data_IF_449139132540
#
_entry.id   IF_449139132540
#
_cell.length_a   1.000
_cell.length_b   1.000
_cell.length_c   1.000
_cell.angle_alpha   90.00
_cell.angle_beta   90.00
_cell.angle_gamma   90.00
#
_symmetry.space_group_name_H-M   'P 1'
#
loop_
_entity.id
_entity.type
_entity.pdbx_description
1 polymer ?
#
# COMPACT_ATOMS: atom_id res chain seq x y z
N UNK A 1 12.17 1.95 18.36
CA UNK A 1 12.32 2.32 19.40
C UNK A 1 13.32 3.45 18.92
N UNK A 2 13.49 4.19 18.74
CA UNK A 2 13.91 5.83 18.33
C UNK A 2 15.32 6.14 18.82
N UNK A 3 16.17 5.43 18.72
CA UNK A 3 17.66 5.76 19.03
C UNK A 3 18.21 6.72 18.82
N UNK A 4 17.88 8.14 19.58
CA UNK A 4 18.20 8.90 19.44
C UNK A 4 19.67 9.31 19.43
N UNK A 5 20.08 10.64 18.58
CA UNK A 5 21.67 11.00 18.43
C UNK A 5 22.70 10.69 19.68
N UNK A 6 21.88 10.93 20.62
CA UNK A 6 22.84 10.88 21.77
C UNK A 6 23.51 9.41 22.30
N UNK A 7 21.96 8.54 21.95
CA UNK A 7 22.04 6.95 22.76
C UNK A 7 23.40 6.70 21.66
N UNK A 8 23.42 6.95 19.88
CA UNK A 8 24.12 6.55 19.32
C UNK A 8 25.31 6.81 19.46
N UNK A 9 25.90 8.08 20.39
CA UNK A 9 26.93 8.83 20.65
C UNK A 9 27.66 7.88 21.96
N UNK A 10 26.75 7.33 22.78
CA UNK A 10 26.95 6.62 23.92
C UNK A 10 27.34 5.33 23.57
N UNK A 11 26.73 4.76 22.95
CA UNK A 11 27.07 3.57 22.72
C UNK A 11 28.60 3.62 21.83
N UNK A 12 28.76 4.74 20.90
CA UNK A 12 30.08 4.95 20.46
C UNK A 12 30.78 4.91 21.66
N UNK A 13 31.05 5.37 22.56
CA UNK A 13 31.90 6.25 23.26
C UNK A 13 32.26 5.03 24.20
N UNK A 14 31.56 3.77 24.52
CA UNK A 14 31.46 2.76 25.18
C UNK A 14 32.00 1.74 24.48
N UNK A 15 32.28 1.69 22.78
CA UNK A 15 33.23 1.01 22.14
C UNK A 15 34.21 1.59 22.23
N UNK A 16 34.43 2.76 21.92
CA UNK A 16 35.53 3.62 21.84
C UNK A 16 36.65 3.18 23.33
N UNK A 17 35.85 3.12 24.36
CA UNK A 17 36.16 2.82 25.31
C UNK A 17 37.12 1.27 25.62
N UNK A 18 35.85 0.53 25.57
CA UNK A 18 37.23 -1.20 25.51
C UNK A 18 37.49 -1.17 24.00
N UNK A 19 38.10 -0.31 23.19
CA UNK A 19 39.05 -0.32 22.40
C UNK A 19 40.01 0.05 22.79
N UNK A 20 40.12 1.02 23.61
CA UNK A 20 41.11 1.54 24.72
C UNK A 20 41.42 0.83 25.61
N UNK A 21 40.90 0.02 26.29
CA UNK A 21 41.20 -1.29 26.97
C UNK A 21 42.18 -2.39 26.58
N UNK A 22 41.54 -2.63 24.91
CA UNK A 22 41.99 -3.92 24.55
C UNK A 22 43.60 -3.26 24.09
N UNK A 23 43.76 -2.34 23.09
CA UNK A 23 44.50 -1.39 22.89
C UNK A 23 45.99 -1.42 23.72
N UNK A 24 45.45 -0.45 24.50
CA UNK A 24 46.22 -0.22 25.81
C UNK A 24 46.72 -2.21 26.66
N UNK A 25 46.14 -2.72 26.88
CA UNK A 25 46.54 -3.53 27.13
C UNK A 25 47.50 -4.42 26.58
N UNK A 26 47.48 -4.26 24.85
CA UNK A 26 47.96 -4.80 23.67
C UNK A 26 49.50 -4.49 24.20
N UNK A 27 49.30 -2.55 24.13
CA UNK A 27 50.63 -1.99 24.17
C UNK A 27 51.17 -2.50 25.22
N UNK A 28 50.65 -2.88 26.33
CA UNK A 28 51.49 -3.22 27.73
C UNK A 28 52.03 -4.79 27.24
N UNK A 29 51.15 -5.61 26.78
CA UNK A 29 51.88 -6.98 26.91
C UNK A 29 52.99 -7.09 25.80
N UNK A 30 53.17 -6.26 24.81
CA UNK A 30 54.15 -6.19 23.91
C UNK A 30 55.50 -5.37 24.74
N UNK A 31 55.21 -4.39 25.27
CA UNK A 31 56.02 -3.83 26.23
C UNK A 31 56.97 -4.44 27.56
N UNK A 32 57.59 -4.08 27.69
CA UNK A 32 58.49 -5.00 28.77
C UNK A 32 57.97 -4.16 30.26
N UNK A 33 56.81 -3.84 30.18
CA UNK A 33 56.35 -2.70 31.75
C UNK A 33 55.82 -3.20 32.41
N UNK A 34 56.27 -3.29 33.96
CA UNK A 34 55.04 -3.56 34.64
C UNK A 34 53.89 -2.92 34.57
N UNK A 35 52.63 -3.15 34.81
CA UNK A 35 51.25 -2.33 35.30
C UNK A 35 51.72 -1.45 36.54
N UNK A 36 52.70 -1.83 37.39
CA UNK A 36 53.00 -0.93 38.84
C UNK A 36 53.81 0.17 38.20
N UNK A 37 54.62 0.90 37.07
CA UNK A 37 55.37 1.28 36.28
C UNK A 37 54.86 2.01 35.35
N UNK A 38 53.99 1.94 35.10
CA UNK A 38 52.66 2.55 33.90
C UNK A 38 52.92 3.94 34.28
N UNK A 39 53.49 4.71 33.57
CA UNK A 39 53.76 6.51 33.29
C UNK A 39 52.45 6.74 32.95
N UNK A 40 51.36 7.34 34.00
CA UNK A 40 50.64 8.31 33.81
C UNK A 40 50.12 9.01 32.90
N UNK A 41 51.72 10.08 32.25
CA UNK A 41 51.72 10.75 30.73
C UNK A 41 51.13 9.44 29.80
N UNK A 42 51.60 8.09 29.78
CA UNK A 42 51.42 7.24 28.34
C UNK A 42 50.08 7.15 28.26
N UNK A 43 49.02 6.38 29.93
CA UNK A 43 47.36 7.11 30.20
C UNK A 43 46.86 7.98 29.05
N UNK A 44 47.47 9.25 30.00
CA UNK A 44 47.06 10.28 29.51
C UNK A 44 46.81 10.74 27.53
N UNK A 45 48.20 10.41 27.45
CA UNK A 45 48.39 10.42 25.84
C UNK A 45 47.42 9.41 24.74
N UNK A 46 47.60 7.92 25.58
CA UNK A 46 46.29 7.28 25.09
C UNK A 46 44.87 7.56 24.89
N UNK A 47 44.34 8.15 25.75
CA UNK A 47 43.30 8.68 26.00
C UNK A 47 42.95 9.39 25.32
N UNK A 48 43.95 10.96 24.71
CA UNK A 48 44.11 12.19 24.23
C UNK A 48 43.65 11.53 22.66
N UNK A 49 44.54 10.79 22.57
CA UNK A 49 44.60 10.22 20.85
C UNK A 49 43.30 9.31 20.32
N UNK A 50 43.01 8.75 21.38
CA UNK A 50 41.98 7.66 21.32
C UNK A 50 40.27 8.66 21.12
N UNK A 51 40.54 9.81 22.15
CA UNK A 51 39.17 10.92 21.93
C UNK A 51 39.61 11.39 20.03
N UNK A 52 40.68 11.86 19.90
CA UNK A 52 40.68 12.30 18.91
C UNK A 52 40.43 12.03 17.37
N UNK A 53 40.69 10.16 17.37
CA UNK A 53 40.16 10.17 16.92
C UNK A 53 39.05 9.27 16.43
N UNK A 54 37.76 9.46 18.04
CA UNK A 54 36.54 9.27 17.91
C UNK A 54 35.50 10.01 17.77
N UNK A 55 36.10 11.51 17.94
CA UNK A 55 34.78 12.42 18.07
C UNK A 55 35.03 13.06 16.46
N UNK A 56 36.23 12.96 15.91
CA UNK A 56 35.75 13.77 14.61
C UNK A 56 35.54 12.56 13.29
N UNK A 57 35.49 11.13 13.64
CA UNK A 57 34.62 10.35 13.67
C UNK A 57 33.25 9.95 13.24
N UNK A 58 32.91 10.37 14.48
CA UNK A 58 31.51 10.19 15.02
C UNK A 58 30.74 11.74 14.25
N UNK A 59 31.75 12.97 14.09
CA UNK A 59 30.83 14.28 13.90
C UNK A 59 30.99 14.21 12.01
N UNK A 60 31.67 14.11 11.61
CA UNK A 60 31.97 13.39 10.13
C UNK A 60 30.82 12.69 9.82
N UNK A 61 31.02 11.27 10.18
CA UNK A 61 29.52 10.47 10.32
C UNK A 61 28.14 10.74 10.34
N UNK A 62 27.80 11.69 11.18
CA UNK A 62 26.79 12.44 11.48
C UNK A 62 26.29 13.76 10.36
N UNK A 63 27.29 14.34 10.30
CA UNK A 63 27.25 14.95 9.45
C UNK A 63 26.72 15.03 7.84
N UNK A 64 27.64 13.93 7.34
CA UNK A 64 27.56 13.27 6.04
C UNK A 64 25.78 12.61 5.79
N UNK A 65 25.54 11.67 7.51
CA UNK A 65 24.15 11.91 6.92
C UNK A 65 22.70 12.72 7.03
N UNK A 66 23.32 13.72 7.49
CA UNK A 66 22.20 14.15 7.85
C UNK A 66 21.56 15.17 6.20
N UNK A 67 23.64 15.28 5.46
CA UNK A 67 23.34 16.05 4.34
C UNK A 67 22.94 14.35 3.20
N UNK A 68 22.79 13.15 3.52
CA UNK A 68 22.52 12.03 2.49
C UNK A 68 21.92 11.21 3.86
N UNK A 69 20.54 11.11 3.15
CA UNK A 69 19.62 10.23 4.31
C UNK A 69 19.16 8.95 3.47
N UNK A 70 19.27 9.19 2.18
CA UNK A 70 18.75 7.71 1.51
C UNK A 70 19.72 6.32 1.51
N UNK A 71 18.93 5.16 1.65
CA UNK A 71 19.89 3.91 1.73
C UNK A 71 20.62 3.84 0.46
N UNK A 72 19.53 4.37 -0.32
CA UNK A 72 20.73 4.17 -1.92
C UNK A 72 22.04 4.72 -1.68
N UNK A 73 22.11 5.82 -0.98
CA UNK A 73 23.42 6.43 -0.79
C UNK A 73 24.75 6.02 -0.08
N UNK A 74 24.40 5.06 0.77
CA UNK A 74 25.37 4.98 1.70
C UNK A 74 26.62 4.60 1.28
N UNK A 75 27.29 4.31 -0.58
CA UNK A 75 28.04 3.73 -0.99
C UNK A 75 29.07 5.74 -0.85
N UNK A 76 27.88 6.56 -1.49
CA UNK A 76 28.32 7.59 -1.45
C UNK A 76 28.75 8.59 -0.05
N UNK A 77 27.89 8.12 0.88
CA UNK A 77 28.40 8.18 2.05
C UNK A 77 29.95 7.76 2.58
N UNK A 78 30.05 6.33 2.71
CA UNK A 78 31.00 5.92 3.17
C UNK A 78 32.44 6.71 2.45
N UNK A 79 31.64 6.61 1.12
CA UNK A 79 33.34 7.28 0.88
C UNK A 79 33.73 8.53 1.04
N UNK A 80 32.64 9.55 0.87
CA UNK A 80 32.47 11.11 1.76
C UNK A 80 33.16 10.83 2.82
N UNK A 81 32.54 10.23 3.46
CA UNK A 81 33.49 9.75 5.15
C UNK A 81 34.78 9.48 5.27
N UNK A 82 35.01 8.43 4.13
CA UNK A 82 36.51 7.89 4.22
C UNK A 82 37.73 8.74 3.48
N UNK A 83 36.87 9.53 2.45
CA UNK A 83 38.12 10.88 2.11
C UNK A 83 38.56 11.85 3.04
N UNK A 84 37.90 12.13 4.25
CA UNK A 84 37.80 13.04 5.21
C UNK A 84 38.95 12.41 6.16
N UNK A 85 38.27 10.94 6.73
CA UNK A 85 38.52 10.46 7.84
C UNK A 85 40.12 9.78 7.66
N UNK A 86 40.28 8.80 6.43
CA UNK A 86 41.94 8.02 6.31
C UNK A 86 42.76 9.78 6.30
N UNK A 87 42.87 10.48 5.92
CA UNK A 87 44.12 11.75 5.96
C UNK A 87 44.00 11.78 7.51
N UNK A 88 43.02 12.25 7.96
CA UNK A 88 42.96 12.75 9.64
C UNK A 88 43.58 11.79 10.19
N UNK A 89 43.02 10.26 10.40
CA UNK A 89 43.98 9.33 10.94
C UNK A 89 45.16 8.92 11.11
N UNK A 90 45.50 8.82 9.89
CA UNK A 90 47.10 8.54 9.54
C UNK A 90 47.91 10.14 10.19
N UNK A 91 47.43 11.38 10.12
CA UNK A 91 47.88 12.71 10.13
C UNK A 91 48.00 12.56 11.95
N UNK A 92 46.83 12.38 12.32
CA UNK A 92 46.69 12.42 13.95
C UNK A 92 47.15 10.49 14.61
N UNK A 93 47.65 9.77 14.24
CA UNK A 93 48.22 8.82 13.91
C UNK A 93 50.16 8.77 14.52
N UNK A 94 50.47 9.80 13.19
CA UNK A 94 52.04 10.33 13.25
C UNK A 94 52.52 11.18 14.48
N UNK A 95 51.27 12.46 14.39
CA UNK A 95 51.14 12.84 15.95
C UNK A 95 51.69 12.45 16.68
N UNK A 96 50.87 11.45 17.10
CA UNK A 96 50.94 10.32 18.46
C UNK A 96 52.56 10.09 19.00
N UNK A 97 53.00 9.78 17.93
CA UNK A 97 54.19 8.59 17.53
C UNK A 97 55.10 10.11 17.90
N UNK A 98 55.01 11.41 17.40
CA UNK A 98 55.64 12.30 17.58
C UNK A 98 55.42 12.81 18.52
N UNK A 99 54.75 12.98 19.76
CA UNK A 99 54.45 13.35 20.90
C UNK A 99 55.31 12.28 21.90
N UNK A 100 55.24 10.93 21.56
CA UNK A 100 55.67 10.35 22.45
C UNK A 100 57.25 10.15 22.30
N UNK A 101 57.87 10.10 21.20
CA UNK A 101 58.98 10.68 20.95
C UNK A 101 60.24 11.76 21.46
N UNK A 102 59.01 12.74 21.40
CA UNK A 102 59.70 14.08 21.44
C UNK A 102 59.66 13.84 23.37
N UNK A 103 58.20 13.34 23.84
CA UNK A 103 58.60 13.22 25.67
C UNK A 103 59.28 12.23 26.17
N UNK A 104 60.03 11.19 25.53
CA UNK A 104 61.47 10.37 25.48
C UNK A 104 59.97 8.98 26.79
N UNK A 105 58.95 9.05 26.10
CA UNK A 105 57.68 8.47 27.80
C UNK A 105 58.03 6.82 27.26
N UNK A 106 59.00 6.21 26.72
CA UNK A 106 59.00 4.88 27.08
C UNK A 106 60.87 5.09 27.14
N UNK A 107 61.78 5.74 27.47
CA UNK A 107 63.25 5.49 28.22
C UNK A 107 64.27 5.55 27.38
N UNK A 108 63.44 5.19 25.98
CA UNK A 108 64.38 5.81 24.85
C UNK A 108 63.81 5.84 23.23
N UNK A 109 64.58 6.61 22.32
CA UNK A 109 63.78 6.62 21.30
C UNK A 109 63.38 5.74 20.17
N UNK A 110 62.13 6.30 19.60
CA UNK A 110 61.21 4.87 19.08
C UNK A 110 61.88 4.21 17.67
N UNK A 111 62.31 3.68 17.29
CA UNK A 111 62.69 2.80 16.35
C UNK A 111 61.59 2.88 15.29
N UNK A 112 61.79 4.31 13.84
CA UNK A 112 61.20 5.16 13.24
C UNK A 112 60.04 4.03 12.31
N UNK A 113 60.31 3.01 11.58
CA UNK A 113 59.39 2.67 10.84
C UNK A 113 58.20 1.59 11.56
N UNK A 114 58.70 0.57 12.26
CA UNK A 114 58.05 -0.27 12.70
C UNK A 114 56.62 0.38 13.39
N UNK A 115 56.83 1.18 14.84
CA UNK A 115 55.91 1.66 15.15
C UNK A 115 54.61 2.91 14.84
N UNK A 116 55.86 3.46 14.10
CA UNK A 116 54.49 4.03 13.24
C UNK A 116 53.25 3.40 11.97
N UNK A 117 54.03 2.37 11.63
CA UNK A 117 53.09 1.48 10.51
C UNK A 117 51.99 1.00 11.52
N UNK A 118 52.64 0.49 12.97
CA UNK A 118 51.51 -0.13 13.90
C UNK A 118 50.64 0.79 14.61
N UNK A 119 50.89 2.21 14.86
CA UNK A 119 49.85 2.98 15.40
C UNK A 119 49.06 3.51 14.73
N UNK A 120 49.18 3.55 12.89
CA UNK A 120 48.75 3.92 12.22
C UNK A 120 47.78 3.03 11.54
N UNK A 121 48.33 1.62 11.79
CA UNK A 121 46.99 0.52 11.18
C UNK A 121 46.35 0.45 12.29
N UNK A 122 46.60 0.37 13.58
CA UNK A 122 45.65 0.27 14.79
C UNK A 122 44.30 1.24 15.16
N UNK A 123 44.90 2.23 14.67
CA UNK A 123 43.94 3.71 14.80
C UNK A 123 43.19 3.95 13.14
N UNK A 124 43.66 3.15 12.16
CA UNK A 124 42.81 2.64 10.88
C UNK A 124 41.68 1.69 10.97
N UNK A 125 42.24 0.65 12.09
CA UNK A 125 41.49 -0.35 12.25
C UNK A 125 39.85 0.47 12.90
N UNK A 126 40.72 0.48 13.89
CA UNK A 126 39.58 1.42 15.11
C UNK A 126 38.24 2.49 14.23
N UNK A 127 39.14 3.39 13.52
CA UNK A 127 38.04 4.01 12.47
C UNK A 127 37.58 3.73 11.65
N UNK A 128 37.51 2.07 11.19
CA UNK A 128 37.13 1.45 9.70
C UNK A 128 35.39 0.78 11.10
N UNK A 129 36.31 0.28 11.80
CA UNK A 129 35.19 -0.67 12.36
C UNK A 129 34.12 0.11 13.31
N UNK A 130 34.36 1.24 13.83
CA UNK A 130 33.51 2.83 14.02
C UNK A 130 32.91 3.17 12.78
N UNK A 131 33.09 3.42 11.86
CA UNK A 131 32.36 3.66 10.43
C UNK A 131 31.22 2.26 10.16
N UNK A 132 31.70 1.16 10.27
CA UNK A 132 30.93 -0.37 10.02
C UNK A 132 30.00 -0.31 11.02
N UNK A 133 30.49 0.20 12.16
CA UNK A 133 28.89 0.07 13.30
C UNK A 133 27.89 1.16 12.99
N UNK A 134 28.70 2.29 12.89
CA UNK A 134 27.59 3.22 12.44
C UNK A 134 26.67 3.23 11.41
N UNK A 135 27.15 2.99 10.36
CA UNK A 135 26.74 2.53 8.97
C UNK A 135 25.45 1.26 9.33
N UNK A 136 25.85 0.56 10.23
CA UNK A 136 25.05 -1.11 10.25
C UNK A 136 23.90 -0.76 11.25
N UNK A 137 24.36 0.14 12.14
CA UNK A 137 23.42 0.64 12.70
C UNK A 137 21.99 1.32 12.00
N UNK A 138 22.34 2.40 11.73
CA UNK A 138 21.88 3.05 10.74
C UNK A 138 20.83 2.28 9.51
N UNK A 139 21.82 1.51 8.59
CA UNK A 139 21.48 0.18 7.88
C UNK A 139 19.85 -0.44 8.51
N UNK A 140 20.62 -0.87 9.54
CA UNK A 140 19.33 -1.98 10.36
C UNK A 140 18.07 -0.94 10.68
N UNK A 141 18.15 0.52 11.24
CA UNK A 141 16.91 0.82 11.60
C UNK A 141 16.17 1.15 10.63
N UNK A 142 16.84 1.56 8.85
CA UNK A 142 16.13 2.35 7.83
C UNK A 142 15.29 0.77 7.50
N UNK A 143 16.52 -0.03 7.04
CA UNK A 143 15.34 -1.76 6.71
C UNK A 143 14.12 -1.82 7.60
N UNK A 144 14.37 -1.66 9.28
CA UNK A 144 13.31 -1.76 10.13
C UNK A 144 12.09 -1.37 9.99
N UNK A 145 12.15 0.37 9.54
CA UNK A 145 10.83 0.91 8.99
C UNK A 145 10.64 0.71 7.85
N UNK A 146 11.60 0.41 6.54
CA UNK A 146 11.14 0.16 5.60
C UNK A 146 10.01 -0.88 5.57
N UNK A 147 10.42 -2.01 6.27
CA UNK A 147 9.26 -3.45 6.68
C UNK A 147 8.08 -3.04 7.37
N UNK A 148 8.01 -2.07 8.21
CA UNK A 148 7.14 -1.60 8.83
C UNK A 148 6.07 -0.71 7.98
N UNK A 149 6.90 -0.12 7.02
CA UNK A 149 5.91 1.15 5.80
C UNK A 149 4.72 -0.53 5.11
N UNK A 150 6.09 -1.52 4.67
CA UNK A 150 5.32 -1.86 4.07
C UNK A 150 4.70 -2.93 4.21
N UNK A 151 4.46 -3.42 5.82
CA UNK A 151 3.48 -4.06 6.27
C UNK A 151 1.85 -3.23 6.25
N UNK A 152 2.08 -2.07 6.76
CA UNK A 152 1.14 -1.45 7.02
C UNK A 152 0.62 -1.19 5.58
N UNK A 153 1.16 -0.20 3.96
CA UNK A 153 0.53 -0.41 2.75
C UNK A 153 0.02 -1.74 2.64
N UNK A 154 0.63 -3.10 3.11
CA UNK A 154 -0.12 -4.54 2.93
C UNK A 154 -1.34 -4.51 3.56
N UNK A 155 -1.84 -3.91 4.80
CA UNK A 155 -3.17 -3.63 5.16
C UNK A 155 -4.11 -3.30 4.68
N UNK A 156 -3.49 -2.21 4.47
CA UNK A 156 -4.51 -0.69 3.87
C UNK A 156 -5.33 -1.30 2.53
N UNK A 157 -3.91 -2.41 1.72
CA UNK A 157 -4.76 -2.28 0.41
C UNK A 157 -6.08 -3.92 0.83
N UNK A 158 -5.42 -4.56 2.07
CA UNK A 158 -5.97 -5.14 2.24
C UNK A 158 -7.93 -4.82 2.36
N UNK A 159 -7.48 -3.84 3.62
CA UNK A 159 -9.04 -3.34 3.62
C UNK A 159 -9.35 -2.92 2.84
N UNK A 160 -8.76 -1.88 1.90
CA UNK A 160 -9.71 -1.44 0.62
C UNK A 160 -10.41 -2.61 -0.31
N UNK A 161 -9.67 -3.58 -0.18
CA UNK A 161 -10.07 -4.62 -0.95
C UNK A 161 -11.25 -5.49 -0.53
N UNK A 162 -11.08 -5.24 0.91
CA UNK A 162 -12.12 -6.20 1.34
C UNK A 162 -13.41 -5.24 1.51
N UNK A 163 -13.37 -3.82 1.96
CA UNK A 163 -14.51 -2.68 1.85
C UNK A 163 -15.84 -2.86 0.41
N UNK A 164 -14.21 -3.19 -0.90
CA UNK A 164 -14.71 -2.75 -1.62
C UNK A 164 -15.80 -4.02 -1.89
N UNK A 165 -15.15 -5.68 -1.70
CA UNK A 165 -15.97 -6.57 -1.73
C UNK A 165 -17.19 -6.59 -0.65
N UNK A 166 -17.10 -5.67 -0.04
CA UNK A 166 -18.27 -5.49 1.04
C UNK A 166 -19.29 -4.37 0.51
N UNK A 167 -19.03 -3.75 -0.62
CA UNK A 167 -19.86 -2.61 -1.02
C UNK A 167 -20.46 -3.24 -1.96
N UNK A 168 -19.89 -4.46 -2.38
CA UNK A 168 -20.87 -5.78 -3.41
C UNK A 168 -21.98 -6.50 -3.09
N UNK A 169 -21.46 -6.82 -1.95
CA UNK A 169 -22.83 -7.75 -1.60
C UNK A 169 -24.27 -7.29 -1.23
N UNK A 170 -24.24 -5.60 -1.33
CA UNK A 170 -25.43 -5.40 -1.42
C UNK A 170 -26.51 -5.53 0.09
N UNK A 171 -25.58 -4.85 1.49
CA UNK A 171 -26.61 -5.56 2.79
C UNK A 171 -28.14 -5.85 2.76
N UNK A 172 -28.91 -4.73 2.51
CA UNK A 172 -29.79 -3.98 2.12
C UNK A 172 -30.68 -5.48 1.13
N UNK A 173 -29.96 -5.86 0.27
CA UNK A 173 -30.76 -6.48 -0.72
C UNK A 173 -30.78 -7.71 -0.11
N UNK A 174 -29.84 -8.27 0.41
CA UNK A 174 -29.14 -9.31 0.94
C UNK A 174 -30.83 -9.64 2.63
N UNK A 175 -30.69 -8.69 3.15
CA UNK A 175 -31.52 -8.93 4.37
C UNK A 175 -33.16 -8.74 3.72
N UNK A 176 -33.12 -7.95 2.68
CA UNK A 176 -34.69 -8.00 2.42
C UNK A 176 -35.23 -9.39 1.13
N UNK A 177 -33.98 -10.11 0.94
CA UNK A 177 -34.37 -11.58 0.16
C UNK A 177 -34.20 -12.20 1.21
N UNK A 178 -33.58 -12.65 2.47
CA UNK A 178 -33.51 -13.53 3.55
C UNK A 178 -35.44 -13.16 4.17
N UNK A 179 -35.69 -11.87 4.68
CA UNK A 179 -37.08 -11.49 4.98
C UNK A 179 -37.98 -12.20 4.28
N UNK A 180 -37.70 -12.16 2.89
CA UNK A 180 -38.68 -12.61 1.76
C UNK A 180 -38.69 -14.24 1.92
N UNK A 181 -37.85 -14.89 1.74
CA UNK A 181 -37.30 -16.44 2.06
C UNK A 181 -38.13 -16.77 3.02
N UNK A 182 -38.12 -16.42 4.26
CA UNK A 182 -38.61 -16.64 5.63
C UNK A 182 -40.10 -16.40 5.20
N UNK A 183 -40.67 -15.72 4.84
CA UNK A 183 -42.02 -15.36 4.66
C UNK A 183 -42.71 -16.83 3.57
N UNK A 184 -41.66 -17.09 2.54
CA UNK A 184 -41.98 -17.66 1.51
C UNK A 184 -41.94 -19.57 2.10
N UNK A 185 -41.15 -19.83 3.14
CA UNK A 185 -40.66 -20.71 3.73
C UNK A 185 -42.02 -21.14 4.51
N UNK A 186 -42.88 -20.35 5.17
CA UNK A 186 -43.69 -20.28 5.77
C UNK A 186 -44.93 -20.45 5.07
N UNK A 187 -45.33 -19.63 3.90
CA UNK A 187 -46.48 -19.66 3.02
C UNK A 187 -46.55 -20.74 1.87
N UNK A 188 -45.77 -20.53 0.84
CA UNK A 188 -45.31 -21.16 -0.23
C UNK A 188 -43.61 -21.99 -0.28
N UNK A 189 -43.61 -23.06 0.57
CA UNK A 189 -42.47 -23.92 0.35
C UNK A 189 -41.76 -24.64 -0.97
N UNK A 190 -42.57 -24.66 -2.01
CA UNK A 190 -42.11 -24.73 -3.30
C UNK A 190 -41.22 -23.73 -3.93
N UNK A 191 -41.89 -22.49 -3.79
CA UNK A 191 -41.40 -21.40 -3.83
C UNK A 191 -40.52 -20.80 -3.33
N UNK A 192 -40.30 -21.09 -2.07
CA UNK A 192 -39.13 -20.64 -0.81
C UNK A 192 -38.06 -21.07 -2.17
N UNK A 193 -37.85 -22.71 -2.41
CA UNK A 193 -36.94 -23.44 -2.68
C UNK A 193 -36.15 -22.90 -3.84
N UNK A 194 -37.41 -22.70 -4.76
CA UNK A 194 -37.05 -21.88 -6.27
C UNK A 194 -36.14 -20.56 -6.05
N UNK A 195 -36.79 -19.64 -5.13
CA UNK A 195 -36.37 -18.44 -4.56
C UNK A 195 -35.07 -18.57 -4.16
N UNK A 196 -34.67 -19.55 -3.58
CA UNK A 196 -33.14 -20.22 -2.53
C UNK A 196 -32.03 -19.99 -3.71
N UNK A 197 -32.31 -21.20 -4.71
CA UNK A 197 -31.85 -21.58 -5.76
C UNK A 197 -31.14 -20.03 -6.36
N UNK A 198 -32.40 -19.16 -6.90
CA UNK A 198 -31.92 -17.86 -7.91
C UNK A 198 -30.97 -16.95 -6.96
N UNK A 199 -31.55 -16.20 -5.80
CA UNK A 199 -30.44 -16.25 -4.63
C UNK A 199 -29.03 -16.73 -5.17
N UNK A 200 -29.01 -18.09 -4.82
CA UNK A 200 -27.84 -18.13 -4.86
C UNK A 200 -26.93 -17.92 -6.10
N UNK A 201 -27.60 -18.43 -7.40
CA UNK A 201 -26.85 -18.38 -8.57
C UNK A 201 -26.41 -16.72 -8.83
N UNK A 202 -27.61 -15.57 -8.32
CA UNK A 202 -27.31 -14.31 -8.46
C UNK A 202 -26.15 -13.93 -7.31
N UNK A 203 -25.43 -14.43 -6.12
CA UNK A 203 -24.55 -14.11 -5.40
C UNK A 203 -23.13 -15.03 -5.84
N UNK A 204 -23.87 -16.04 -6.60
CA UNK A 204 -22.08 -16.83 -7.53
C UNK A 204 -21.79 -15.75 -8.22
N UNK A 205 -22.87 -15.45 -9.37
CA UNK A 205 -22.50 -14.38 -10.33
C UNK A 205 -21.63 -13.02 -9.91
N UNK A 206 -22.06 -12.30 -8.25
CA UNK A 206 -21.69 -11.61 -7.68
C UNK A 206 -20.10 -11.68 -7.76
N UNK A 207 -19.73 -12.82 -7.46
CA UNK A 207 -18.37 -13.74 -6.74
C UNK A 207 -17.42 -13.34 -8.29
N UNK A 208 -18.32 -14.24 -9.46
CA UNK A 208 -17.47 -14.60 -10.34
C UNK A 208 -17.09 -13.37 -11.18
N UNK A 209 -18.08 -12.27 -10.86
CA UNK A 209 -17.77 -10.67 -11.91
C UNK A 209 -16.99 -9.71 -11.02
N UNK A 210 -16.49 -9.94 -9.78
CA UNK A 210 -15.54 -9.38 -9.33
C UNK A 210 -14.23 -9.66 -9.64
N UNK A 211 -13.75 -8.10 -9.57
CA UNK A 211 -12.41 -7.97 -10.33
C UNK A 211 -12.42 -8.11 -12.32
N UNK A 212 -13.63 -8.40 -12.77
CA UNK A 212 -13.87 -8.00 -14.04
C UNK A 212 -14.25 -6.57 -14.25
N UNK A 213 -13.58 -6.13 -15.13
CA UNK A 213 -13.44 -4.61 -15.97
C UNK A 213 -14.82 -4.63 -17.45
N UNK A 214 -14.60 -5.79 -17.52
CA UNK A 214 -16.31 -5.80 -18.87
C UNK A 214 -16.26 -7.48 -19.00
N UNK A 215 -17.97 -7.78 -19.11
CA UNK A 215 -18.42 -8.88 -19.25
C UNK A 215 -19.40 -8.69 -20.52
N UNK A 216 -19.84 -10.24 -21.42
CA UNK A 216 -20.46 -10.13 -22.18
C UNK A 216 -21.66 -9.41 -22.27
N UNK A 217 -22.40 -9.02 -23.05
CA UNK A 217 -24.00 -8.60 -22.59
C UNK A 217 -24.70 -9.21 -22.42
N UNK A 218 -24.78 -10.74 -22.96
CA UNK A 218 -25.75 -11.77 -22.55
C UNK A 218 -25.38 -12.05 -21.31
N UNK A 219 -24.31 -12.22 -20.82
CA UNK A 219 -23.74 -13.06 -19.14
C UNK A 219 -24.60 -11.79 -18.66
N UNK A 220 -24.75 -10.50 -18.61
CA UNK A 220 -25.05 -9.58 -17.83
C UNK A 220 -26.70 -9.24 -17.91
N UNK A 221 -27.30 -9.89 -19.13
CA UNK A 221 -28.69 -9.25 -19.47
C UNK A 221 -29.09 -10.84 -18.68
N UNK A 222 -28.68 -12.21 -19.00
CA UNK A 222 -28.85 -13.38 -18.25
C UNK A 222 -29.21 -12.79 -16.58
N UNK A 223 -27.88 -12.27 -16.08
CA UNK A 223 -27.82 -12.19 -14.41
C UNK A 223 -29.08 -11.06 -14.16
N UNK A 224 -29.28 -10.17 -14.93
CA UNK A 224 -30.10 -8.92 -14.87
C UNK A 224 -31.94 -9.78 -14.80
N UNK A 225 -31.52 -10.95 -15.97
CA UNK A 225 -33.02 -11.62 -15.77
C UNK A 225 -33.68 -12.50 -14.47
N UNK A 226 -32.20 -12.65 -14.00
CA UNK A 226 -32.38 -13.68 -12.70
C UNK A 226 -32.07 -12.91 -11.57
N UNK A 227 -32.12 -11.43 -11.30
CA UNK A 227 -32.35 -10.14 -10.53
C UNK A 227 -33.35 -10.24 -10.59
N UNK A 228 -34.30 -10.07 -11.60
CA UNK A 228 -35.59 -9.84 -11.76
C UNK A 228 -36.60 -10.46 -11.76
N UNK A 229 -36.53 -11.92 -11.84
CA UNK A 229 -37.49 -12.87 -11.18
C UNK A 229 -37.18 -13.00 -9.29
N UNK A 230 -35.78 -12.73 -8.92
CA UNK A 230 -36.34 -12.40 -7.29
C UNK A 230 -36.72 -11.29 -7.08
N UNK A 231 -37.17 -9.73 -7.80
CA UNK A 231 -37.68 -8.78 -7.64
C UNK A 231 -39.16 -9.19 -7.65
N UNK A 232 -39.70 -9.54 -8.89
CA UNK A 232 -40.87 -10.17 -9.27
C UNK A 232 -41.31 -11.04 -7.89
N UNK A 233 -41.07 -12.15 -7.64
CA UNK A 233 -40.90 -12.86 -6.38
C UNK A 233 -41.38 -11.81 -5.66
N UNK A 234 -40.99 -10.76 -4.78
CA UNK A 234 -41.39 -9.97 -3.59
C UNK A 234 -42.26 -9.22 -4.24
N UNK A 235 -42.02 -8.45 -5.16
CA UNK A 235 -43.41 -7.24 -5.56
C UNK A 235 -44.85 -7.79 -6.33
N UNK A 236 -44.45 -9.03 -6.95
CA UNK A 236 -45.77 -9.81 -7.71
C UNK A 236 -46.28 -8.80 -8.59
N UNK A 237 -47.35 -8.58 -8.41
CA UNK A 237 -48.13 -7.81 -9.50
C UNK A 237 -47.83 -6.35 -9.65
N UNK A 238 -47.02 -5.90 -8.67
CA UNK A 238 -46.62 -4.50 -8.78
C UNK A 238 -45.21 -4.05 -9.93
N UNK A 239 -45.11 -5.27 -10.35
CA UNK A 239 -43.57 -4.62 -11.13
C UNK A 239 -43.69 -5.53 -12.80
N UNK A 240 -44.02 -5.06 -13.75
CA UNK A 240 -43.85 -5.56 -14.96
C UNK A 240 -42.15 -4.97 -15.71
N UNK A 241 -42.09 -6.30 -16.30
CA UNK A 241 -40.94 -5.91 -16.75
C UNK A 241 -40.81 -6.60 -18.13
N UNK A 242 -40.25 -5.94 -19.50
CA UNK A 242 -40.07 -6.14 -20.69
C UNK A 242 -38.91 -6.24 -21.67
N UNK A 243 -38.51 -6.84 -21.51
CA UNK A 243 -36.74 -7.35 -22.07
C UNK A 243 -36.83 -7.50 -23.88
N UNK A 244 -36.92 -7.21 -24.77
CA UNK A 244 -37.13 -7.09 -26.13
C UNK A 244 -35.93 -7.94 -26.28
N UNK A 245 -36.68 -8.91 -26.89
CA UNK A 245 -35.72 -10.09 -27.53
C UNK A 245 -34.41 -9.78 -28.62
N UNK A 246 -33.05 -10.79 -28.09
CA UNK A 246 -32.24 -9.72 -28.95
C UNK A 246 -31.46 -11.13 -29.29
N UNK A 247 -30.77 -11.18 -30.32
CA UNK A 247 -29.92 -12.00 -30.96
C UNK A 247 -28.45 -11.27 -30.77
N UNK A 248 -27.29 -11.77 -30.98
CA UNK A 248 -25.92 -11.40 -31.11
C UNK A 248 -25.43 -11.01 -29.97
N UNK A 249 -26.15 -10.83 -28.36
CA UNK A 249 -25.17 -10.36 -27.66
C UNK A 249 -23.79 -10.72 -26.99
N UNK A 250 -23.41 -11.68 -27.27
CA UNK A 250 -21.84 -12.42 -27.12
C UNK A 250 -21.24 -11.93 -27.53
N UNK A 251 -21.33 -11.02 -28.62
CA UNK A 251 -20.27 -10.04 -29.78
C UNK A 251 -20.02 -8.67 -29.27
N UNK A 252 -20.94 -8.58 -27.86
CA UNK A 252 -20.50 -7.16 -27.29
C UNK A 252 -19.94 -7.32 -26.30
N UNK A 253 -19.64 -6.23 -25.00
CA UNK A 253 -19.53 -6.33 -23.46
C UNK A 253 -19.68 -5.22 -22.97
N UNK A 254 -19.70 -4.56 -21.71
CA UNK A 254 -19.66 -3.41 -20.68
C UNK A 254 -19.36 -3.85 -19.59
N UNK A 255 -19.62 -2.74 -18.77
CA UNK A 255 -18.71 -2.99 -17.66
C UNK A 255 -20.21 -3.92 -16.58
N UNK A 256 -19.27 -4.93 -15.80
CA UNK A 256 -20.57 -5.51 -14.79
C UNK A 256 -21.25 -4.59 -13.99
N UNK A 257 -22.66 -5.58 -14.04
CA UNK A 257 -23.95 -5.08 -12.92
C UNK A 257 -24.27 -3.57 -13.69
N UNK A 258 -23.60 -3.04 -14.79
CA UNK A 258 -24.27 -1.91 -15.21
C UNK A 258 -25.70 -1.88 -15.37
N UNK A 259 -26.26 -3.05 -16.08
CA UNK A 259 -28.19 -3.06 -16.04
C UNK A 259 -29.08 -3.47 -14.57
N UNK A 260 -28.56 -3.91 -14.11
CA UNK A 260 -28.46 -4.33 -12.68
C UNK A 260 -28.88 -3.17 -12.09
N UNK A 261 -27.52 -2.42 -11.75
CA UNK A 261 -27.87 -1.22 -11.14
C UNK A 261 -28.75 -0.11 -11.59
N UNK A 262 -29.42 -0.20 -13.04
CA UNK A 262 -30.49 0.36 -13.15
C UNK A 262 -31.35 0.31 -12.95
N UNK A 263 -32.08 -1.02 -12.96
CA UNK A 263 -33.26 -1.84 -12.63
C UNK A 263 -33.19 -1.66 -11.17
N UNK A 264 -32.36 -1.91 -10.09
CA UNK A 264 -31.97 -1.07 -8.84
C UNK A 264 -32.58 0.02 -8.11
N UNK A 265 -31.75 1.20 -9.40
CA UNK A 265 -32.55 2.17 -9.01
C UNK A 265 -33.78 2.55 -9.07
N UNK A 266 -34.69 2.21 -10.71
CA UNK A 266 -36.03 2.12 -10.73
C UNK A 266 -36.92 1.83 -9.82
N UNK A 267 -36.49 0.45 -8.84
CA UNK A 267 -37.09 -0.13 -7.86
C UNK A 267 -36.99 0.84 -6.61
N UNK A 268 -35.55 1.12 -6.66
CA UNK A 268 -35.09 2.24 -4.95
C UNK A 268 -35.93 3.73 -5.20
N UNK A 269 -36.06 4.24 -6.23
CA UNK A 269 -36.43 5.20 -6.33
C UNK A 269 -38.19 5.40 -6.38
N UNK A 270 -39.21 4.70 -6.43
CA UNK A 270 -40.18 4.44 -7.51
C UNK A 270 -40.95 3.53 -6.34
N UNK A 271 -42.59 4.12 -6.11
CA UNK A 271 -43.38 3.26 -5.20
C UNK A 271 -43.96 2.27 -6.40
N UNK A 272 -43.90 0.90 -5.41
CA UNK A 272 -44.59 -0.34 -6.51
C UNK A 272 -45.55 -0.75 -5.41
N UNK A 273 -46.68 -0.94 -6.05
CA UNK A 273 -47.59 -1.51 -5.62
C UNK A 273 -48.45 -2.54 -6.99
N UNK A 274 -49.96 -2.61 -6.47
CA UNK A 274 -50.20 -3.50 -7.29
C UNK A 274 -51.37 -2.19 -7.78
N UNK A 275 -51.78 -1.34 -7.47
CA UNK A 275 -52.59 0.04 -7.88
C UNK A 275 -51.79 1.00 -8.22
N UNK A 276 -50.29 1.11 -8.39
CA UNK A 276 -49.11 1.92 -9.08
C UNK A 276 -47.70 0.70 -9.54
N UNK A 277 -48.25 0.20 -10.70
CA UNK A 277 -47.61 -0.66 -10.90
C UNK A 277 -45.79 0.00 -11.74
N UNK A 278 -45.05 -0.36 -11.14
CA UNK A 278 -43.47 -0.09 -11.98
C UNK A 278 -43.28 -1.04 -12.93
N UNK A 279 -43.17 -0.52 -14.36
CA UNK A 279 -43.38 -1.04 -15.44
C UNK A 279 -41.48 -0.70 -16.03
N UNK A 280 -40.97 -1.70 -16.13
CA UNK A 280 -38.98 -1.29 -16.37
C UNK A 280 -39.39 -2.04 -18.02
N UNK A 281 -38.37 -1.28 -18.87
CA UNK A 281 -38.42 -1.80 -20.11
C UNK A 281 -36.70 -2.13 -20.28
N UNK A 282 -36.20 -2.48 -20.98
CA UNK A 282 -35.03 -2.88 -21.56
C UNK A 282 -34.95 -2.84 -22.64
N UNK A 283 -34.09 -2.02 -23.54
CA UNK A 283 -34.49 -2.11 -24.97
C UNK A 283 -32.73 -1.90 -25.67
N UNK A 284 -32.37 -2.80 -26.70
CA UNK A 284 -30.79 -2.56 -27.29
C UNK A 284 -30.70 -1.82 -28.59
N UNK A 285 -30.48 -1.17 -28.89
CA UNK A 285 -29.96 -0.41 -29.77
C UNK A 285 -28.35 -0.57 -31.16
N UNK A 286 -28.18 -1.68 -31.95
CA UNK A 286 -27.05 -1.79 -32.25
C UNK A 286 -26.62 -0.91 -32.99
N UNK A 287 -27.08 -0.45 -34.00
CA UNK A 287 -26.65 1.00 -34.37
C UNK A 287 -25.48 2.02 -33.90
N UNK A 288 -26.53 2.51 -32.74
CA UNK A 288 -26.06 3.11 -31.47
C UNK A 288 -25.18 2.89 -30.74
N UNK A 289 -24.98 1.75 -30.43
CA UNK A 289 -24.36 0.57 -29.79
C UNK A 289 -24.83 1.19 -27.97
N UNK A 290 -26.02 1.34 -27.94
CA UNK A 290 -26.63 1.51 -26.65
C UNK A 290 -27.76 0.25 -26.06
N UNK A 291 -27.77 0.23 -24.85
CA UNK A 291 -28.42 -0.38 -23.93
C UNK A 291 -29.63 1.11 -23.42
N UNK A 292 -30.90 0.44 -23.52
CA UNK A 292 -31.50 1.46 -23.09
C UNK A 292 -32.69 1.46 -22.01
N UNK A 293 -32.63 1.70 -20.92
CA UNK A 293 -33.37 1.16 -19.29
C UNK A 293 -33.93 2.45 -18.90
N UNK A 294 -35.61 2.02 -19.58
CA UNK A 294 -36.53 3.16 -18.98
C UNK A 294 -37.65 2.43 -17.79
N UNK A 295 -37.90 3.65 -17.44
CA UNK A 295 -38.63 3.32 -16.13
C UNK A 295 -40.15 4.77 -16.02
N UNK A 296 -41.77 4.11 -16.18
CA UNK A 296 -42.45 5.20 -15.60
C UNK A 296 -41.88 5.64 -13.85
N UNK A 297 -42.35 6.96 -13.80
CA UNK A 297 -41.38 7.70 -12.70
C UNK A 297 -42.99 8.12 -11.51
N UNK A 298 -43.08 7.19 -10.43
CA UNK A 298 -43.57 7.45 -9.24
C UNK A 298 -42.92 7.79 -8.34
N UNK A 299 -41.95 8.42 -7.86
CA UNK A 299 -41.24 8.66 -6.83
C UNK A 299 -41.98 8.99 -5.63
N UNK A 300 -40.87 8.16 -4.65
CA UNK A 300 -41.42 8.21 -2.86
C UNK A 300 -41.06 9.03 -2.64
N UNK A 301 -42.09 9.70 -1.59
CA UNK A 301 -41.55 11.08 -0.73
C UNK A 301 -40.71 11.21 0.05
N UNK A 302 -39.77 10.44 0.34
CA UNK A 302 -38.82 10.75 1.98
C UNK A 302 -37.48 9.35 1.39
N UNK A 303 -37.08 9.84 -0.39
CA UNK A 303 -35.86 9.26 -0.12
C UNK A 303 -34.91 10.35 -0.50
N UNK A 304 -33.90 10.36 -0.16
CA UNK A 304 -32.90 11.28 -0.38
C UNK A 304 -32.56 11.02 -1.74
N UNK A 305 -32.31 12.01 -2.32
CA UNK A 305 -31.94 11.78 -3.66
C UNK A 305 -30.01 11.81 -3.81
N UNK A 306 -29.59 10.53 -3.46
CA UNK A 306 -27.88 10.56 -3.45
C UNK A 306 -27.11 10.70 -5.06
N UNK A 307 -27.92 10.24 -6.26
CA UNK A 307 -27.89 10.07 -6.86
C UNK A 307 -26.27 8.97 -7.46
N UNK A 308 -25.82 8.62 -6.31
CA UNK A 308 -24.45 8.11 -6.12
C UNK A 308 -24.55 6.26 -7.03
N UNK A 309 -25.28 5.61 -7.23
CA UNK A 309 -25.51 4.72 -8.10
C UNK A 309 -24.85 5.26 -9.59
N UNK A 310 -26.03 6.38 -10.27
CA UNK A 310 -25.56 6.48 -11.58
C UNK A 310 -23.71 7.03 -11.61
N UNK A 311 -23.55 8.10 -10.87
CA UNK A 311 -22.74 8.76 -10.64
C UNK A 311 -21.34 7.80 -10.49
N UNK A 312 -21.46 6.75 -9.91
CA UNK A 312 -20.55 5.50 -10.10
C UNK A 312 -20.60 5.06 -10.89
N UNK A 313 -21.66 4.40 -11.64
CA UNK A 313 -21.70 4.39 -13.25
C UNK A 313 -20.70 5.05 -14.21
N UNK A 314 -21.33 6.00 -14.21
CA UNK A 314 -20.64 7.01 -15.17
C UNK A 314 -18.73 7.36 -14.72
N UNK A 315 -18.49 7.15 -13.22
CA UNK A 315 -17.41 6.84 -13.00
C UNK A 315 -16.54 5.55 -13.79
N UNK A 316 -17.60 4.53 -13.44
CA UNK A 316 -16.56 3.11 -13.94
C UNK A 316 -16.51 3.51 -15.52
N UNK A 317 -17.04 3.96 -15.91
CA UNK A 317 -17.24 4.06 -17.95
C UNK A 317 -15.97 5.08 -17.87
N UNK A 318 -16.22 5.81 -17.53
CA UNK A 318 -15.31 6.93 -17.76
C UNK A 318 -13.77 6.25 -17.43
N UNK A 319 -13.71 6.06 -16.35
CA UNK A 319 -12.45 4.96 -16.19
C UNK A 319 -11.38 4.26 -17.00
N UNK A 320 -12.39 3.42 -17.29
CA UNK A 320 -12.36 2.03 -18.13
C UNK A 320 -12.35 2.86 -20.34
N UNK A 321 -12.73 4.58 -20.46
CA UNK A 321 -12.40 5.16 -21.61
C UNK A 321 -13.59 4.43 -22.37
N UNK A 322 -14.36 4.50 -21.97
CA UNK A 322 -15.65 3.95 -22.57
C UNK A 322 -16.95 5.31 -22.90
N UNK A 323 -17.47 4.99 -23.88
CA UNK A 323 -18.38 6.36 -24.24
C UNK A 323 -19.02 6.68 -22.84
N UNK A 324 -20.09 7.91 -22.48
CA UNK A 324 -20.83 8.34 -21.78
C UNK A 324 -22.23 7.88 -21.81
N UNK A 325 -22.37 7.84 -20.28
CA UNK A 325 -23.91 7.06 -19.97
C UNK A 325 -24.61 8.23 -20.15
N UNK A 326 -25.92 8.36 -20.87
CA UNK A 326 -26.71 9.07 -20.85
C UNK A 326 -28.11 9.02 -20.19
N UNK A 327 -28.13 10.09 -19.45
CA UNK A 327 -29.67 10.24 -18.73
C UNK A 327 -30.46 11.00 -19.40
N UNK A 328 -31.71 10.63 -19.08
CA UNK A 328 -32.80 11.61 -19.34
C UNK A 328 -34.12 11.56 -18.56
N UNK A 329 -35.08 12.52 -18.12
CA UNK A 329 -35.83 12.67 -17.25
C UNK A 329 -36.64 13.29 -18.07
N UNK A 330 -37.58 12.71 -18.16
CA UNK A 330 -39.04 13.55 -18.89
C UNK A 330 -40.13 13.83 -18.11
N UNK A 331 -40.27 14.76 -17.47
CA UNK A 331 -41.21 15.16 -16.53
C UNK A 331 -42.71 15.21 -17.10
N UNK A 332 -42.93 15.40 -18.79
CA UNK A 332 -44.02 15.39 -18.92
C UNK A 332 -44.82 14.34 -19.37
N UNK A 333 -43.71 13.12 -19.94
CA UNK A 333 -44.23 11.15 -20.17
C UNK A 333 -44.19 10.65 -18.82
N UNK A 334 -43.46 11.44 -17.60
CA UNK A 334 -43.10 11.10 -16.12
C UNK A 334 -42.68 9.62 -16.50
N UNK A 335 -41.71 9.62 -17.18
CA UNK A 335 -40.10 8.26 -17.76
C UNK A 335 -38.58 8.76 -17.31
N UNK A 336 -38.59 7.84 -16.61
CA UNK A 336 -36.98 7.57 -16.63
C UNK A 336 -36.27 6.97 -17.29
N UNK A 337 -35.27 7.62 -18.17
CA UNK A 337 -34.93 7.29 -19.14
C UNK A 337 -33.00 6.94 -18.67
N UNK A 338 -32.29 5.53 -19.01
CA UNK A 338 -30.89 5.72 -19.14
C UNK A 338 -30.74 4.59 -19.83
N UNK A 339 -29.09 5.53 -20.76
CA UNK A 339 -28.88 4.89 -22.03
C UNK A 339 -27.56 4.15 -21.86
N UNK A 340 -27.04 3.17 -21.63
CA UNK A 340 -25.81 2.73 -21.47
C UNK A 340 -25.25 2.07 -22.59
N UNK A 341 -23.79 2.61 -22.93
CA UNK A 341 -23.03 2.31 -23.99
C UNK A 341 -22.60 1.16 -24.05
N UNK A 342 -22.42 0.21 -25.06
CA UNK A 342 -21.73 -1.17 -24.79
C UNK A 342 -20.52 -0.92 -25.92
N UNK A 343 -20.06 -1.88 -26.14
CA UNK A 343 -18.50 -1.99 -27.75
C UNK A 343 -18.61 -3.20 -27.83
N UNK A 344 -18.07 -3.54 -29.19
CA UNK A 344 -17.58 -5.04 -29.41
C UNK A 344 -16.44 -5.82 -28.85
N UNK A 345 -16.53 -6.90 -28.62
CA UNK A 345 -16.16 -7.49 -27.91
C UNK A 345 -14.16 -7.45 -28.64
N UNK A 346 -14.53 -7.49 -29.76
CA UNK A 346 -12.92 -7.34 -29.96
C UNK A 346 -11.90 -6.07 -30.36
N UNK A 347 -12.63 -5.13 -29.05
CA UNK A 347 -12.23 -3.54 -29.33
C UNK A 347 -11.12 -3.90 -27.81
N UNK A 348 -11.23 -5.05 -27.22
CA UNK A 348 -10.55 -5.80 -25.88
C UNK A 348 -9.50 -6.16 -26.90
N UNK A 349 -9.56 -6.54 -27.61
CA UNK A 349 -7.85 -7.58 -27.95
C UNK A 349 -6.87 -6.12 -28.52
N UNK A 350 -7.33 -5.50 -28.37
CA UNK A 350 -6.41 -4.11 -28.79
C UNK A 350 -6.18 -3.70 -28.02
N UNK A 351 -6.55 -3.25 -26.77
CA UNK A 351 -6.27 -2.56 -25.45
C UNK A 351 -5.27 -3.28 -24.56
N UNK A 352 -4.65 -4.69 -24.75
CA UNK A 352 -3.75 -5.31 -24.15
C UNK A 352 -2.37 -5.25 -25.03
#
# INVERSE_FOLDING_TARGET
>A
MNISDKKLHNYGFLIAALFFCFFFLLEMFFSTWEISQLPLKVLIITIFFTIGVFEPTHWVMMTVRKKKKNVKQTWVRIRTAMLILIPWTIAFAFLRVWVEDYTLIWGRKIDFSWYYMWTAGTAMLFMLLQVAIYEGLYFFKQWKTSILEAEELKRLNLETQFDALKVQIQPHFLFNSLNTLVALAEFNPPKAVLFTKELSRMYRYFLDVSGKQLISLEDELEFTRTYLSLLKTRYDEGLFMDITPTEGLDEYVLPPLSLQLLVENAVKHNVISQHHPLHVQISFDFEQHLVTVKNNLQPKKNIIKTGAGLLHLKKKFHLLGLPDVLVDQDFRSKEFTVKVPFVPASRLAKAV
#
